data_IF_763508554207
#
_entry.id   IF_763508554207
#
_cell.length_a   1.000
_cell.length_b   1.000
_cell.length_c   1.000
_cell.angle_alpha   90.00
_cell.angle_beta   90.00
_cell.angle_gamma   90.00
#
_symmetry.space_group_name_H-M   'P 1'
#
loop_
_entity.id
_entity.type
_entity.pdbx_description
1 polymer ?
#
# COMPACT_ATOMS: atom_id res chain seq x y z
N UNK A 1 -50.88 -11.94 1.05
CA UNK A 1 -50.06 -11.98 -0.26
C UNK A 1 -48.87 -11.15 0.78
N UNK A 2 -48.03 -11.94 1.71
CA UNK A 2 -46.71 -11.58 2.32
C UNK A 2 -45.41 -11.48 0.88
N UNK A 3 -45.32 -9.98 1.27
CA UNK A 3 -44.21 -9.49 0.46
C UNK A 3 -42.82 -9.95 1.02
N UNK A 4 -42.32 -11.21 0.36
CA UNK A 4 -40.76 -11.91 1.00
C UNK A 4 -39.77 -10.85 0.58
N UNK A 5 -39.12 -10.06 1.59
CA UNK A 5 -38.13 -9.00 1.13
C UNK A 5 -36.45 -9.71 0.06
N UNK A 6 -36.80 -9.52 -0.81
CA UNK A 6 -35.51 -10.08 -2.04
C UNK A 6 -34.74 -9.30 -0.73
N UNK A 7 -33.91 -10.27 -0.07
CA UNK A 7 -32.43 -10.08 0.66
C UNK A 7 -31.35 -9.91 -0.39
N UNK A 8 -31.19 -8.38 -1.13
CA UNK A 8 -30.32 -8.05 -1.97
C UNK A 8 -28.85 -8.37 -0.98
N UNK A 9 -28.57 -9.61 -1.72
CA UNK A 9 -26.53 -9.81 -1.05
C UNK A 9 -25.80 -9.06 -1.84
N UNK A 10 -26.18 -7.77 -2.03
CA UNK A 10 -24.94 -7.17 -2.32
C UNK A 10 -24.13 -7.31 -1.82
N UNK A 11 -23.04 -8.20 -1.90
CA UNK A 11 -21.80 -8.84 -2.40
C UNK A 11 -21.08 -7.69 -2.88
N UNK A 12 -20.82 -6.31 -2.02
CA UNK A 12 -20.27 -5.47 -1.61
C UNK A 12 -18.77 -5.79 -2.61
N UNK A 13 -18.24 -5.55 -3.64
CA UNK A 13 -16.53 -6.18 -3.53
C UNK A 13 -15.52 -4.89 -3.07
N UNK A 14 -15.54 -5.26 -1.92
CA UNK A 14 -14.28 -4.43 -1.01
C UNK A 14 -13.49 -4.11 -1.91
N UNK A 15 -13.22 -3.17 -2.45
CA UNK A 15 -12.59 -2.74 -3.51
C UNK A 15 -11.34 -2.59 -3.02
N UNK A 16 -10.21 -3.52 -2.68
CA UNK A 16 -9.14 -2.94 -1.90
C UNK A 16 -8.42 -1.72 -2.47
N UNK A 17 -8.39 -1.07 -1.21
CA UNK A 17 -7.67 0.58 -1.92
C UNK A 17 -6.33 0.31 -1.80
N UNK A 18 -5.75 1.05 -2.79
CA UNK A 18 -4.52 0.81 -2.83
C UNK A 18 -3.70 2.10 -2.52
N UNK A 19 -2.88 2.23 -1.86
CA UNK A 19 -1.93 3.38 -0.81
C UNK A 19 -0.64 3.61 -2.31
N UNK A 20 -0.30 4.42 -2.04
CA UNK A 20 0.81 5.45 -3.09
C UNK A 20 2.01 5.10 -1.67
N UNK A 21 3.00 4.88 -1.76
CA UNK A 21 3.76 4.64 -0.84
C UNK A 21 5.31 5.60 -1.77
N UNK A 22 5.42 6.43 -1.11
CA UNK A 22 6.86 7.45 -1.71
C UNK A 22 8.07 7.36 -0.10
N UNK A 23 9.18 6.84 -0.76
CA UNK A 23 10.51 6.54 0.75
C UNK A 23 11.36 7.33 0.00
N UNK A 24 12.18 7.99 0.11
CA UNK A 24 13.57 8.55 -0.19
C UNK A 24 14.82 7.77 0.32
N UNK A 25 15.54 7.09 0.05
CA UNK A 25 16.33 6.07 -0.30
C UNK A 25 17.96 7.06 -0.69
N UNK A 26 18.63 6.90 0.02
CA UNK A 26 20.17 7.71 -0.80
C UNK A 26 20.79 6.35 -1.56
N UNK A 27 21.48 6.80 -2.66
CA UNK A 27 21.79 5.90 -3.89
C UNK A 27 23.01 5.51 -3.13
N UNK A 28 23.89 4.41 -3.60
CA UNK A 28 25.02 4.15 -3.44
C UNK A 28 26.09 3.96 -4.44
N UNK A 29 25.56 4.50 -5.91
CA UNK A 29 26.25 4.92 -7.32
C UNK A 29 26.40 6.71 -7.52
N UNK A 30 25.44 7.48 -6.77
CA UNK A 30 25.46 8.62 -7.00
C UNK A 30 26.03 9.49 -5.67
N UNK A 31 25.68 8.95 -4.66
CA UNK A 31 25.66 9.52 -3.39
C UNK A 31 24.20 10.65 -3.10
N UNK A 32 23.64 10.84 -3.97
CA UNK A 32 22.16 11.90 -4.07
C UNK A 32 21.14 10.87 -3.35
N UNK A 33 20.01 11.14 -2.93
CA UNK A 33 18.57 11.16 -2.49
C UNK A 33 18.06 10.58 -3.98
N UNK A 34 17.26 9.59 -3.79
CA UNK A 34 16.21 8.95 -4.51
C UNK A 34 14.94 8.92 -4.22
N UNK A 35 14.18 9.26 -4.77
CA UNK A 35 12.42 8.68 -4.65
C UNK A 35 11.98 7.36 -5.21
N UNK A 36 11.54 6.45 -4.06
CA UNK A 36 10.70 5.46 -4.49
C UNK A 36 9.87 5.31 -4.20
N UNK A 37 9.06 5.45 -5.30
CA UNK A 37 7.25 5.08 -5.54
C UNK A 37 6.81 3.90 -5.36
N UNK A 38 5.79 3.14 -5.11
CA UNK A 38 5.07 1.97 -5.29
C UNK A 38 3.80 1.93 -5.09
N UNK A 39 2.98 1.49 -5.69
CA UNK A 39 1.26 1.26 -5.02
C UNK A 39 1.43 -0.21 -4.73
N UNK A 40 0.86 0.06 -3.04
CA UNK A 40 1.08 -1.15 -2.50
C UNK A 40 -0.38 -1.36 -1.76
N UNK A 41 -0.89 -2.05 -0.83
CA UNK A 41 -2.48 -2.34 -0.38
C UNK A 41 -1.75 -2.02 0.95
N UNK A 42 -3.15 -1.76 1.93
CA UNK A 42 -2.03 -1.54 3.39
C UNK A 42 -1.70 -2.32 4.24
N UNK A 43 -1.89 -3.74 3.78
CA UNK A 43 -1.64 -4.93 4.66
C UNK A 43 -0.07 -4.66 4.34
N UNK A 44 0.71 -4.81 3.04
CA UNK A 44 1.84 -4.14 2.82
C UNK A 44 2.94 -3.42 3.32
N UNK A 45 1.98 -1.86 3.33
CA UNK A 45 2.67 -0.61 4.06
C UNK A 45 4.17 -0.58 4.76
N UNK A 46 3.22 -1.25 6.00
CA UNK A 46 4.32 -1.50 6.94
C UNK A 46 5.79 -2.05 6.48
N UNK A 47 5.46 -2.72 5.86
CA UNK A 47 6.75 -3.58 5.40
C UNK A 47 7.48 -3.00 4.14
N UNK A 48 6.71 -1.82 3.83
CA UNK A 48 7.58 -1.10 2.74
C UNK A 48 8.50 -0.17 3.36
N UNK A 49 8.31 0.59 4.44
CA UNK A 49 9.46 1.46 5.16
C UNK A 49 9.54 1.09 6.19
N UNK A 50 9.57 -0.48 6.67
CA UNK A 50 10.44 -1.42 7.82
C UNK A 50 11.72 -1.44 7.04
N UNK A 51 13.23 -1.22 7.59
CA UNK A 51 14.13 -1.11 7.09
C UNK A 51 14.79 -2.36 6.54
N UNK A 52 15.38 -2.49 5.46
CA UNK A 52 16.30 -3.32 4.86
C UNK A 52 17.39 -2.77 5.29
N UNK A 53 17.81 -3.66 6.38
CA UNK A 53 19.09 -3.24 7.71
C UNK A 53 20.52 -2.35 7.11
N UNK A 54 20.03 -2.27 5.68
CA UNK A 54 21.30 -1.66 4.74
C UNK A 54 21.19 -0.77 3.98
N UNK A 55 20.28 -0.18 4.10
CA UNK A 55 20.02 1.20 3.29
C UNK A 55 19.50 1.94 5.04
N UNK A 56 20.65 2.87 5.66
CA UNK A 56 20.33 3.94 6.32
C UNK A 56 20.01 5.32 5.97
N UNK A 57 19.13 5.20 6.46
CA UNK A 57 17.78 6.49 6.45
C UNK A 57 17.93 6.93 7.68
N UNK A 58 18.88 8.47 7.34
CA UNK A 58 18.85 9.71 8.70
C UNK A 58 17.14 9.83 8.65
#
# INVERSE_FOLDING_TARGET
>A
MSKKGIKNNQNKKVLKKMTLAIKIVKSNKSGCYVFVNKMISDEKLKNFFIKNKNLQCF
#
